data_IF_304701205110
#
_entry.id   IF_304701205110
#
_cell.length_a   1.000
_cell.length_b   1.000
_cell.length_c   1.000
_cell.angle_alpha   90.00
_cell.angle_beta   90.00
_cell.angle_gamma   90.00
#
_symmetry.space_group_name_H-M   'P 1'
#
loop_
_entity.id
_entity.type
_entity.pdbx_description
1 polymer ?
#
# COMPACT_ATOMS: atom_id res chain seq x y z
N UNK A 1 43.68 32.79 37.14
CA UNK A 1 45.25 32.46 36.68
C UNK A 1 45.13 31.45 35.53
N UNK A 2 44.66 31.42 34.71
CA UNK A 2 45.52 32.22 32.64
C UNK A 2 45.97 30.64 32.62
N UNK A 3 45.05 30.08 31.38
CA UNK A 3 45.35 29.60 30.02
C UNK A 3 47.23 29.60 30.22
N UNK A 4 47.90 29.01 29.10
CA UNK A 4 47.73 29.67 27.47
C UNK A 4 48.31 28.39 27.36
N UNK A 5 47.89 29.13 25.59
CA UNK A 5 48.01 28.59 24.16
C UNK A 5 49.13 28.83 24.07
N UNK A 6 49.69 27.48 22.88
CA UNK A 6 50.48 27.87 21.93
C UNK A 6 49.90 26.52 20.41
N UNK A 7 49.27 27.12 19.39
CA UNK A 7 49.89 27.85 18.29
C UNK A 7 50.93 26.75 17.11
N UNK A 8 50.93 26.25 15.85
CA UNK A 8 51.26 26.94 15.09
C UNK A 8 50.89 25.38 13.88
N UNK A 9 49.80 25.60 12.71
CA UNK A 9 50.06 25.81 11.68
C UNK A 9 51.21 25.12 10.63
N UNK A 10 50.73 24.57 9.11
CA UNK A 10 51.02 23.77 8.58
C UNK A 10 50.11 23.49 7.89
N UNK A 11 49.59 24.30 6.18
CA UNK A 11 48.91 24.10 5.42
C UNK A 11 50.00 23.75 4.48
N UNK A 12 50.09 22.78 3.23
CA UNK A 12 50.70 22.86 2.12
C UNK A 12 49.26 22.11 1.07
N UNK A 13 49.45 22.79 -0.09
CA UNK A 13 48.37 22.42 -1.87
C UNK A 13 49.53 21.24 -2.34
N UNK A 14 48.54 20.84 -3.44
CA UNK A 14 49.12 20.63 -4.63
C UNK A 14 49.74 19.14 -5.27
N UNK A 15 49.40 18.65 -6.81
CA UNK A 15 48.56 19.20 -7.59
C UNK A 15 47.75 17.98 -8.43
N UNK A 16 47.16 18.21 -9.06
CA UNK A 16 46.62 17.47 -10.45
C UNK A 16 47.68 17.06 -11.43
N UNK A 17 47.10 15.70 -11.81
CA UNK A 17 47.74 15.00 -13.43
C UNK A 17 46.76 14.64 -14.07
N UNK A 18 47.43 15.08 -15.05
CA UNK A 18 46.22 14.75 -16.82
C UNK A 18 47.18 14.25 -17.38
N UNK A 19 46.61 13.25 -18.30
CA UNK A 19 47.05 12.12 -19.57
C UNK A 19 47.11 11.04 -19.21
N UNK A 20 46.10 10.44 -20.82
CA UNK A 20 46.23 10.34 -22.11
C UNK A 20 45.59 9.66 -22.81
N UNK A 21 45.60 9.92 -24.00
CA UNK A 21 44.57 9.33 -25.11
C UNK A 21 45.43 8.15 -25.78
N UNK A 22 44.52 7.28 -26.18
CA UNK A 22 44.80 6.13 -27.16
C UNK A 22 43.57 5.99 -28.14
N UNK A 23 44.11 6.43 -29.39
CA UNK A 23 43.38 6.11 -30.59
C UNK A 23 43.50 4.78 -31.22
N UNK A 24 42.56 4.12 -31.76
CA UNK A 24 43.02 3.60 -32.84
C UNK A 24 41.79 3.19 -33.56
N UNK A 25 41.57 3.62 -34.56
CA UNK A 25 41.03 3.57 -35.92
C UNK A 25 40.36 1.74 -36.13
N UNK A 26 39.22 1.40 -36.12
CA UNK A 26 38.90 0.65 -37.44
C UNK A 26 37.86 0.62 -38.40
N UNK A 27 37.98 0.67 -39.83
CA UNK A 27 37.89 1.58 -41.00
C UNK A 27 37.41 -0.05 -41.44
N UNK A 28 35.59 0.01 -41.85
CA UNK A 28 34.91 -1.34 -42.94
C UNK A 28 33.90 -0.53 -43.28
N UNK A 29 33.75 0.27 -44.49
CA UNK A 29 32.77 0.26 -45.42
C UNK A 29 32.73 -1.08 -46.80
N UNK A 30 31.42 -1.00 -47.15
CA UNK A 30 31.65 -1.57 -48.18
C UNK A 30 29.78 -2.29 -47.91
N UNK A 31 28.60 -2.38 -48.87
CA UNK A 31 28.73 -1.86 -50.36
C UNK A 31 27.00 -2.03 -50.54
N UNK A 32 26.84 -1.49 -51.62
CA UNK A 32 25.24 -0.73 -52.27
C UNK A 32 24.57 -1.93 -52.96
N UNK A 33 23.39 -1.56 -52.97
CA UNK A 33 22.92 -1.97 -54.29
C UNK A 33 21.71 -3.40 -53.76
N UNK A 34 21.07 -4.47 -54.37
CA UNK A 34 19.50 -3.60 -54.98
C UNK A 34 18.99 -4.88 -55.43
N UNK A 35 17.56 -5.38 -55.31
CA UNK A 35 16.46 -5.48 -56.72
C UNK A 35 14.94 -6.13 -55.94
N UNK A 36 14.53 -5.47 -56.44
CA UNK A 36 12.73 -5.35 -56.44
C UNK A 36 12.24 -7.31 -57.44
N UNK A 37 11.35 -7.54 -56.94
CA UNK A 37 10.56 -8.15 -57.56
C UNK A 37 9.00 -7.96 -57.26
N UNK A 38 7.99 -7.15 -57.55
CA UNK A 38 6.20 -7.45 -57.72
C UNK A 38 6.03 -8.90 -58.17
N UNK A 39 4.77 -9.39 -57.31
CA UNK A 39 3.45 -9.55 -58.30
C UNK A 39 2.56 -10.15 -57.36
N UNK A 40 1.13 -9.37 -57.67
CA UNK A 40 0.26 -10.06 -56.99
C UNK A 40 -0.72 -11.08 -56.99
N UNK A 41 -1.80 -11.48 -56.73
CA UNK A 41 -2.67 -12.29 -56.56
C UNK A 41 -3.69 -12.76 -57.61
N UNK A 42 -4.22 -13.94 -57.75
CA UNK A 42 -5.85 -14.70 -58.60
C UNK A 42 -6.02 -15.97 -58.72
N UNK A 43 -7.00 -16.64 -58.81
CA UNK A 43 -7.78 -17.34 -57.80
C UNK A 43 -8.47 -18.87 -58.37
N UNK A 44 -9.36 -19.03 -57.72
CA UNK A 44 -10.55 -20.40 -57.66
C UNK A 44 -10.36 -21.73 -58.47
N UNK A 45 -10.13 -22.75 -58.11
CA UNK A 45 -11.50 -23.79 -58.39
C UNK A 45 -11.73 -25.27 -57.76
N UNK A 46 -12.77 -25.36 -57.00
CA UNK A 46 -13.11 -26.96 -56.93
C UNK A 46 -12.56 -28.26 -56.82
N UNK A 47 -13.09 -29.57 -56.23
CA UNK A 47 -14.34 -29.55 -56.01
C UNK A 47 -13.70 -31.31 -55.40
N UNK A 48 -14.00 -31.71 -54.30
CA UNK A 48 -15.78 -32.83 -54.50
C UNK A 48 -15.69 -33.61 -52.75
N UNK A 49 -16.52 -33.49 -52.16
CA UNK A 49 -17.39 -34.32 -51.15
C UNK A 49 -16.92 -35.90 -50.79
N UNK A 50 -17.08 -35.62 -49.35
CA UNK A 50 -17.90 -37.04 -48.96
C UNK A 50 -18.68 -36.77 -48.17
N UNK A 51 -20.33 -37.10 -48.17
CA UNK A 51 -21.25 -36.81 -46.88
C UNK A 51 -21.17 -38.67 -46.38
N UNK A 52 -21.68 -38.51 -44.92
CA UNK A 52 -22.01 -39.49 -43.99
C UNK A 52 -22.93 -38.88 -43.32
N UNK A 53 -24.33 -39.74 -42.62
CA UNK A 53 -25.07 -39.42 -42.17
C UNK A 53 -24.62 -39.27 -40.51
N UNK A 54 -25.34 -38.69 -39.50
CA UNK A 54 -26.12 -39.41 -39.47
C UNK A 54 -27.07 -38.43 -37.56
N UNK A 55 -27.93 -38.69 -37.41
CA UNK A 55 -29.00 -38.37 -36.35
C UNK A 55 -29.32 -36.84 -35.20
N UNK A 56 -30.01 -36.11 -35.59
CA UNK A 56 -30.92 -35.56 -34.84
C UNK A 56 -30.99 -35.65 -33.58
N UNK A 57 -30.24 -35.65 -32.49
CA UNK A 57 -30.58 -35.52 -31.36
C UNK A 57 -30.87 -34.07 -30.35
N UNK A 58 -32.26 -33.56 -30.62
CA UNK A 58 -32.27 -32.16 -30.05
C UNK A 58 -32.18 -32.23 -28.74
N UNK A 59 -30.91 -31.34 -28.49
CA UNK A 59 -30.34 -31.40 -27.35
C UNK A 59 -31.07 -29.88 -26.90
N UNK A 60 -31.07 -29.80 -25.70
CA UNK A 60 -32.26 -28.84 -25.02
C UNK A 60 -31.30 -28.19 -24.01
N UNK A 61 -31.18 -27.13 -23.95
CA UNK A 61 -30.28 -26.24 -23.70
C UNK A 61 -29.96 -26.75 -22.03
N UNK A 62 -28.97 -26.90 -21.29
CA UNK A 62 -29.12 -26.94 -19.77
C UNK A 62 -29.73 -25.78 -19.20
N UNK A 63 -30.68 -25.53 -18.34
CA UNK A 63 -31.46 -24.75 -17.49
C UNK A 63 -30.28 -24.16 -16.49
N UNK A 64 -30.18 -22.73 -16.24
CA UNK A 64 -29.42 -22.46 -15.24
C UNK A 64 -30.06 -22.75 -13.77
N UNK A 65 -28.97 -23.97 -13.09
CA UNK A 65 -29.76 -23.69 -11.85
C UNK A 65 -29.07 -22.93 -11.54
N UNK A 66 -30.17 -22.15 -10.26
CA UNK A 66 -30.07 -21.27 -9.47
C UNK A 66 -29.30 -20.10 -8.95
N UNK A 67 -29.31 -18.84 -9.31
CA UNK A 67 -27.52 -18.17 -8.70
C UNK A 67 -27.61 -18.17 -7.18
N UNK A 68 -25.82 -19.27 -7.24
CA UNK A 68 -25.60 -19.16 -5.96
C UNK A 68 -25.86 -17.94 -5.06
N UNK A 69 -26.15 -17.93 -3.91
CA UNK A 69 -26.94 -16.25 -3.35
C UNK A 69 -25.62 -15.63 -3.01
N UNK A 70 -25.12 -14.70 -3.76
CA UNK A 70 -24.22 -13.65 -3.51
C UNK A 70 -24.69 -12.65 -2.33
N UNK A 71 -24.06 -13.34 -1.25
CA UNK A 71 -23.54 -12.73 -0.27
C UNK A 71 -23.07 -11.57 -0.13
N UNK A 72 -23.27 -10.37 -0.91
CA UNK A 72 -22.78 -8.93 -1.08
C UNK A 72 -23.22 -8.27 0.25
N UNK A 73 -22.27 -8.25 1.30
CA UNK A 73 -22.44 -8.02 2.69
C UNK A 73 -21.43 -6.27 1.86
N UNK A 74 -23.31 -5.68 1.91
CA UNK A 74 -23.01 -4.17 1.79
C UNK A 74 -22.41 -3.96 3.11
N UNK A 75 -21.05 -3.88 3.24
CA UNK A 75 -20.65 -2.56 4.09
C UNK A 75 -20.84 -1.13 3.92
N UNK A 76 -22.63 -0.98 3.96
CA UNK A 76 -22.86 0.49 4.30
C UNK A 76 -21.83 0.82 5.10
N UNK A 77 -20.86 1.86 4.12
CA UNK A 77 -20.67 2.94 4.91
C UNK A 77 -21.86 3.96 5.12
N UNK A 78 -21.31 4.65 6.09
CA UNK A 78 -22.03 5.84 6.65
C UNK A 78 -23.56 5.15 7.79
N UNK A 79 -22.77 5.46 8.65
CA UNK A 79 -24.43 6.24 9.85
C UNK A 79 -24.03 5.47 10.94
N UNK A 80 -23.61 4.47 11.56
CA UNK A 80 -23.92 3.77 12.93
C UNK A 80 -22.49 4.07 13.61
N UNK A 81 -21.33 3.75 12.65
CA UNK A 81 -20.24 3.76 13.37
C UNK A 81 -19.36 5.02 14.07
N UNK A 82 -20.04 6.44 13.30
CA UNK A 82 -20.25 7.72 13.48
C UNK A 82 -20.96 7.97 14.51
N UNK A 83 -22.12 7.26 14.77
CA UNK A 83 -22.76 7.43 16.43
C UNK A 83 -22.34 7.12 17.05
N UNK A 84 -21.64 5.50 17.29
CA UNK A 84 -20.88 5.46 18.49
C UNK A 84 -19.93 6.22 18.83
N UNK A 85 -18.80 6.59 17.67
CA UNK A 85 -18.36 7.63 17.90
C UNK A 85 -18.56 9.01 18.57
N UNK A 86 -19.80 9.71 18.26
CA UNK A 86 -20.34 10.74 18.97
C UNK A 86 -20.70 10.51 20.61
N UNK A 87 -20.92 9.31 20.62
CA UNK A 87 -21.93 8.82 22.00
C UNK A 87 -20.74 8.88 23.31
N UNK A 88 -19.57 8.34 22.60
CA UNK A 88 -18.00 7.89 23.67
C UNK A 88 -17.47 8.97 24.03
N UNK A 89 -17.86 10.40 23.16
CA UNK A 89 -17.01 11.11 23.36
C UNK A 89 -17.81 12.55 24.75
N UNK A 90 -18.72 11.91 24.81
CA UNK A 90 -19.19 12.70 26.34
C UNK A 90 -18.74 11.51 27.69
N UNK A 91 -18.45 10.31 27.48
CA UNK A 91 -18.41 9.21 28.36
C UNK A 91 -16.86 9.60 29.12
N UNK A 92 -15.85 10.25 27.97
CA UNK A 92 -14.54 10.14 28.34
C UNK A 92 -14.33 11.80 29.15
N UNK A 93 -14.89 12.14 29.85
CA UNK A 93 -14.95 13.14 30.27
C UNK A 93 -15.03 13.24 32.21
N UNK A 94 -15.61 11.71 32.59
CA UNK A 94 -15.63 11.09 34.07
C UNK A 94 -14.16 9.96 34.42
N UNK A 95 -13.66 9.89 33.89
CA UNK A 95 -12.37 9.04 34.04
C UNK A 95 -11.00 10.00 34.60
N UNK A 96 -11.33 10.63 35.77
CA UNK A 96 -10.41 11.43 36.40
C UNK A 96 -10.20 10.24 37.74
N UNK A 97 -8.86 9.87 37.80
CA UNK A 97 -8.15 8.88 38.87
C UNK A 97 -9.04 7.61 38.96
N UNK A 98 -8.94 6.66 38.46
CA UNK A 98 -9.23 5.38 38.55
C UNK A 98 -7.94 5.30 39.45
N UNK A 99 -7.99 5.27 40.58
CA UNK A 99 -7.54 3.82 41.24
C UNK A 99 -7.16 2.25 40.92
N UNK A 100 -6.12 1.88 40.49
CA UNK A 100 -6.33 0.48 39.57
C UNK A 100 -6.38 -0.41 41.21
N UNK A 101 -7.79 -1.03 41.35
CA UNK A 101 -7.89 -2.26 42.31
C UNK A 101 -6.69 -3.38 42.01
N UNK A 102 -5.51 -3.40 42.71
CA UNK A 102 -5.31 -4.48 42.91
C UNK A 102 -5.81 -5.55 42.40
N UNK A 103 -6.38 -6.20 41.92
CA UNK A 103 -6.54 -7.52 42.28
C UNK A 103 -5.12 -8.21 41.18
N UNK A 104 -4.51 -9.45 42.03
CA UNK A 104 -3.48 -10.21 41.72
C UNK A 104 -3.15 -10.36 40.60
N UNK A 105 -2.28 -10.10 39.35
CA UNK A 105 -1.86 -10.01 37.90
C UNK A 105 -1.48 -11.69 37.71
N UNK A 106 -2.83 -12.44 36.97
CA UNK A 106 -2.72 -13.66 36.35
C UNK A 106 -1.39 -13.39 35.34
N UNK A 107 -0.61 -14.41 35.82
CA UNK A 107 0.74 -14.76 34.94
C UNK A 107 0.14 -14.73 33.61
N UNK A 108 0.66 -13.41 32.72
CA UNK A 108 0.51 -13.77 31.09
C UNK A 108 1.19 -14.46 31.24
N UNK A 109 0.41 -15.35 29.98
CA UNK A 109 1.06 -16.11 29.31
C UNK A 109 2.17 -16.00 28.54
N UNK A 110 3.90 -16.86 28.40
CA UNK A 110 4.64 -16.02 27.90
C UNK A 110 5.15 -15.99 26.30
N UNK A 111 3.77 -16.49 25.55
CA UNK A 111 3.34 -16.15 24.59
C UNK A 111 1.76 -15.21 23.85
N UNK A 112 1.83 -14.74 25.12
CA UNK A 112 0.46 -14.01 25.28
C UNK A 112 0.89 -12.59 23.94
N UNK A 113 1.62 -12.09 23.97
CA UNK A 113 2.35 -10.35 22.96
C UNK A 113 2.43 -11.34 21.39
N UNK A 114 2.72 -12.59 21.21
CA UNK A 114 2.92 -12.97 19.84
C UNK A 114 1.55 -13.33 19.16
N UNK A 115 0.71 -14.16 20.52
CA UNK A 115 -0.96 -14.74 19.80
C UNK A 115 -1.72 -13.62 19.72
N UNK A 116 -1.78 -12.53 20.36
CA UNK A 116 -2.21 -11.30 20.18
C UNK A 116 -2.38 -10.47 19.16
N UNK A 117 -0.68 -10.60 19.14
CA UNK A 117 -0.12 -9.76 17.82
C UNK A 117 -0.78 -10.56 16.42
N UNK A 118 -0.45 -12.15 16.27
CA UNK A 118 -0.63 -12.48 15.31
C UNK A 118 -2.05 -12.46 14.92
N UNK A 119 -2.99 -12.62 15.32
CA UNK A 119 -4.89 -11.89 15.84
C UNK A 119 -4.43 -10.53 14.69
N UNK A 120 -4.02 -9.68 15.23
CA UNK A 120 -4.06 -8.41 14.97
C UNK A 120 -3.42 -7.78 13.65
N UNK A 121 -2.59 -8.84 13.40
CA UNK A 121 -1.64 -8.74 11.70
C UNK A 121 -2.75 -9.51 11.05
N UNK A 122 -3.06 -10.63 11.23
CA UNK A 122 -4.42 -11.12 10.65
C UNK A 122 -5.17 -10.46 10.02
N UNK A 123 -5.65 -9.43 10.92
CA UNK A 123 -6.98 -8.36 10.92
C UNK A 123 -6.59 -7.25 9.84
N UNK A 124 -5.35 -6.67 9.65
CA UNK A 124 -4.75 -6.04 9.56
C UNK A 124 -4.64 -6.36 7.79
N UNK A 125 -3.37 -7.26 7.54
CA UNK A 125 -3.42 -7.88 6.44
C UNK A 125 -4.70 -7.83 5.49
N UNK A 126 -6.19 -8.54 6.60
CA UNK A 126 -7.36 -8.70 5.71
C UNK A 126 -8.00 -7.40 5.36
N UNK A 127 -7.50 -6.10 6.07
CA UNK A 127 -8.25 -5.02 5.45
C UNK A 127 -7.63 -4.17 4.43
N UNK A 128 -6.35 -4.66 4.23
CA UNK A 128 -5.32 -4.37 3.16
C UNK A 128 -5.71 -5.21 1.83
N UNK A 129 -6.17 -6.20 1.91
CA UNK A 129 -6.51 -7.12 1.07
C UNK A 129 -8.03 -7.25 0.55
N UNK A 130 -8.83 -6.01 1.33
CA UNK A 130 -10.27 -5.85 1.34
C UNK A 130 -10.99 -6.69 1.31
N UNK A 131 -10.29 -8.34 2.37
CA UNK A 131 -11.41 -9.83 2.86
C UNK A 131 -12.06 -9.49 3.99
N UNK A 132 -13.08 -10.24 3.97
CA UNK A 132 -13.69 -10.52 4.87
C UNK A 132 -12.55 -10.63 6.44
N UNK A 133 -13.15 -10.45 7.68
CA UNK A 133 -12.59 -10.44 8.48
C UNK A 133 -12.83 -11.57 9.64
N UNK A 134 -12.06 -12.47 9.68
CA UNK A 134 -12.77 -13.49 10.67
C UNK A 134 -12.81 -13.27 12.02
N UNK A 135 -12.06 -12.50 12.61
CA UNK A 135 -12.13 -12.20 14.13
C UNK A 135 -13.56 -10.77 13.72
N UNK A 136 -13.86 -10.99 15.20
CA UNK A 136 -14.65 -9.89 15.89
C UNK A 136 -13.98 -8.62 16.37
N UNK A 137 -14.99 -7.52 15.90
CA UNK A 137 -14.21 -6.79 16.23
C UNK A 137 -14.11 -6.36 17.60
N UNK A 138 -15.02 -6.90 18.06
CA UNK A 138 -14.83 -6.39 20.03
C UNK A 138 -13.64 -7.47 20.61
N UNK A 139 -13.26 -8.20 19.72
CA UNK A 139 -11.89 -9.15 20.48
C UNK A 139 -10.61 -8.48 19.96
N UNK A 140 -10.96 -7.54 18.63
CA UNK A 140 -9.84 -7.03 17.69
C UNK A 140 -9.90 -6.07 19.06
N UNK A 141 -10.46 -4.79 19.39
CA UNK A 141 -10.50 -3.74 20.60
C UNK A 141 -9.79 -4.43 21.72
N UNK A 142 -10.32 -5.21 22.29
CA UNK A 142 -9.74 -6.01 23.49
C UNK A 142 -8.57 -6.18 23.05
N UNK A 143 -8.01 -7.15 22.28
CA UNK A 143 -6.92 -7.78 22.52
C UNK A 143 -5.83 -6.52 22.19
N UNK A 144 -5.77 -5.09 21.42
CA UNK A 144 -5.17 -3.77 21.76
C UNK A 144 -5.24 -3.34 22.98
N UNK A 145 -6.67 -3.29 23.67
CA UNK A 145 -6.61 -2.65 25.00
C UNK A 145 -5.65 -3.22 26.08
N UNK A 146 -5.50 -4.64 25.99
CA UNK A 146 -4.71 -5.46 26.68
C UNK A 146 -3.23 -5.49 26.66
N UNK A 147 -3.42 -5.59 25.37
CA UNK A 147 -1.57 -4.72 25.06
C UNK A 147 -0.88 -3.57 25.64
N UNK A 148 -1.86 -2.75 25.27
CA UNK A 148 -1.68 -1.76 26.04
C UNK A 148 -2.12 -1.73 27.70
N UNK A 149 -2.64 -2.08 28.14
CA UNK A 149 -2.86 -2.26 29.44
C UNK A 149 -1.33 -2.98 30.38
N UNK A 150 -0.59 -3.73 29.50
CA UNK A 150 0.46 -4.20 29.54
C UNK A 150 1.92 -3.76 29.14
N UNK A 151 1.63 -2.60 29.10
CA UNK A 151 2.87 -1.96 28.73
C UNK A 151 3.40 -2.21 27.46
N UNK A 152 2.76 -2.96 26.53
CA UNK A 152 3.11 -3.20 24.92
C UNK A 152 2.89 -2.60 23.93
N UNK A 153 2.43 -1.43 24.58
CA UNK A 153 1.55 -0.31 23.48
C UNK A 153 2.81 0.20 22.48
N UNK A 154 4.05 0.59 22.83
CA UNK A 154 5.33 0.84 21.57
C UNK A 154 5.62 -0.80 20.73
N UNK A 155 5.23 -1.94 21.35
CA UNK A 155 5.73 -2.93 20.47
C UNK A 155 4.71 -2.80 19.49
N UNK A 156 3.10 -2.81 19.87
CA UNK A 156 2.43 -2.85 19.30
C UNK A 156 2.44 -1.49 17.97
N UNK A 157 2.59 -0.29 18.45
CA UNK A 157 2.75 0.79 17.38
C UNK A 157 3.53 0.41 16.28
N UNK A 158 4.96 0.20 17.07
CA UNK A 158 5.96 -0.45 15.53
C UNK A 158 5.35 -1.24 14.59
N UNK A 159 4.97 -2.28 15.58
CA UNK A 159 4.40 -3.53 14.93
C UNK A 159 2.85 -3.41 13.52
N UNK A 160 2.07 -2.75 14.28
CA UNK A 160 1.23 -1.81 12.88
C UNK A 160 2.15 -0.76 12.24
N UNK A 161 2.86 -0.21 12.49
CA UNK A 161 3.85 0.42 11.28
C UNK A 161 4.49 -0.19 10.27
N UNK A 162 5.30 -1.15 10.85
CA UNK A 162 6.01 -2.00 10.15
C UNK A 162 4.72 -2.85 8.81
N UNK A 163 3.89 -3.51 9.59
CA UNK A 163 2.88 -4.00 8.63
C UNK A 163 2.71 -2.99 7.53
N UNK A 164 1.65 -1.73 7.88
CA UNK A 164 1.31 -0.67 7.13
C UNK A 164 2.37 -0.34 5.78
N UNK A 165 3.75 -0.25 6.65
CA UNK A 165 4.59 -0.27 5.03
C UNK A 165 4.81 -1.09 4.19
N UNK A 166 5.05 -2.62 4.73
CA UNK A 166 4.99 -3.79 3.90
C UNK A 166 3.49 -3.15 3.06
N UNK A 167 2.15 -3.00 3.06
CA UNK A 167 1.28 -2.85 2.31
C UNK A 167 1.52 -2.03 1.36
N UNK A 168 1.62 -0.56 1.85
CA UNK A 168 1.79 1.00 1.63
C UNK A 168 3.06 0.68 0.20
N UNK A 169 4.17 0.39 0.89
CA UNK A 169 4.67 0.10 -0.43
C UNK A 169 4.51 -0.75 -1.82
N UNK A 170 3.78 -2.01 -1.62
CA UNK A 170 3.42 -3.09 -2.28
C UNK A 170 2.43 -2.16 -3.02
N UNK A 171 1.61 -1.77 -2.31
CA UNK A 171 0.58 -0.53 -3.45
C UNK A 171 1.14 0.27 -4.19
N UNK A 172 2.00 1.43 -3.93
CA UNK A 172 2.87 2.23 -4.49
C UNK A 172 3.31 1.45 -5.87
N UNK A 173 3.96 0.21 -5.41
CA UNK A 173 5.34 -0.59 -6.91
C UNK A 173 4.31 -0.54 -7.54
N UNK A 174 2.96 -1.37 -7.43
CA UNK A 174 1.87 -1.59 -8.75
C UNK A 174 1.41 -0.63 -9.54
N UNK A 175 1.52 0.30 -9.00
CA UNK A 175 1.50 1.69 -9.95
C UNK A 175 2.23 1.74 -10.84
N UNK A 176 3.67 1.40 -10.76
CA UNK A 176 4.78 1.61 -11.93
C UNK A 176 4.34 0.87 -13.23
N UNK A 177 4.63 1.27 -14.53
CA UNK A 177 4.43 0.66 -15.70
C UNK A 177 2.79 0.79 -15.90
N UNK A 178 1.63 0.97 -15.00
CA UNK A 178 0.21 0.83 -15.44
C UNK A 178 -1.00 1.12 -16.39
N UNK A 179 -0.37 2.27 -17.15
CA UNK A 179 -0.54 2.94 -17.82
C UNK A 179 0.10 4.06 -18.97
N UNK A 180 0.27 4.01 -20.22
CA UNK A 180 0.90 5.40 -20.67
C UNK A 180 -0.01 6.84 -20.48
N UNK A 181 -1.49 6.62 -20.48
CA UNK A 181 -2.40 7.74 -20.62
C UNK A 181 -2.57 8.27 -19.32
N UNK A 182 -2.13 9.44 -19.04
CA UNK A 182 -2.14 10.07 -17.77
C UNK A 182 -3.52 10.48 -17.37
N UNK A 183 -4.38 10.55 -17.69
CA UNK A 183 -5.92 10.42 -17.15
C UNK A 183 -6.20 8.88 -16.33
N UNK A 184 -5.61 8.10 -17.39
CA UNK A 184 -6.26 6.55 -16.97
C UNK A 184 -4.92 6.43 -15.62
N UNK A 185 -4.18 6.57 -15.61
CA UNK A 185 -3.06 6.51 -14.71
C UNK A 185 -3.50 7.35 -13.32
N UNK A 186 -4.05 8.83 -13.22
CA UNK A 186 -4.23 9.54 -12.46
C UNK A 186 -5.50 8.76 -11.70
N UNK A 187 -6.64 8.11 -12.44
CA UNK A 187 -7.65 7.39 -11.98
C UNK A 187 -6.99 5.75 -10.93
N UNK A 188 -5.75 5.74 -10.95
CA UNK A 188 -5.11 4.44 -10.33
C UNK A 188 -4.73 5.27 -9.14
N UNK A 189 -4.18 5.84 -9.60
CA UNK A 189 -2.99 6.86 -8.22
C UNK A 189 -4.20 7.31 -7.07
N UNK A 190 -5.38 8.12 -7.98
CA UNK A 190 -6.33 8.16 -6.91
C UNK A 190 -7.23 7.58 -6.18
N UNK A 191 -7.28 5.65 -7.04
CA UNK A 191 -7.86 4.69 -6.08
C UNK A 191 -7.18 4.49 -5.34
N UNK A 192 -5.82 4.06 -5.10
CA UNK A 192 -4.82 3.81 -4.22
C UNK A 192 -4.72 4.53 -3.29
N UNK A 193 -5.11 5.92 -3.72
CA UNK A 193 -4.90 6.96 -2.17
C UNK A 193 -6.04 6.51 -1.32
N UNK A 194 -7.06 6.38 -2.45
CA UNK A 194 -8.37 6.01 -1.29
C UNK A 194 -8.66 5.64 -0.54
N UNK A 195 -8.28 3.90 -1.33
CA UNK A 195 -7.91 2.93 -0.62
C UNK A 195 -7.15 2.83 0.38
N UNK A 196 -5.81 3.50 0.29
CA UNK A 196 -5.00 3.60 1.61
C UNK A 196 -6.09 4.44 2.93
N UNK A 197 -6.53 5.85 2.52
CA UNK A 197 -7.52 6.40 3.36
C UNK A 197 -8.59 5.31 4.37
N UNK A 198 -9.05 4.71 3.32
CA UNK A 198 -9.83 4.08 4.17
C UNK A 198 -9.46 2.52 5.02
N UNK A 199 -8.52 2.12 4.24
CA UNK A 199 -7.94 1.33 5.27
C UNK A 199 -6.90 1.62 6.61
N UNK A 200 -6.45 2.91 6.26
CA UNK A 200 -5.48 3.54 7.88
C UNK A 200 -6.78 3.59 8.39
N UNK A 201 -8.26 4.22 8.43
CA UNK A 201 -8.99 4.40 9.05
C UNK A 201 -9.38 3.24 9.73
N UNK A 202 -9.93 2.03 8.66
CA UNK A 202 -9.88 0.88 9.18
C UNK A 202 -9.36 0.31 11.12
N UNK A 203 -7.85 0.78 10.36
CA UNK A 203 -6.46 0.17 11.44
C UNK A 203 -7.42 1.09 12.46
N UNK A 204 -6.87 2.52 12.10
CA UNK A 204 -6.81 3.16 13.12
C UNK A 204 -8.24 3.34 14.38
N UNK A 205 -9.50 2.68 13.72
CA UNK A 205 -10.86 2.61 14.71
C UNK A 205 -10.23 0.87 15.31
N UNK A 206 -9.71 -0.35 15.33
CA UNK A 206 -9.41 -1.44 16.03
C UNK A 206 -8.35 -0.71 16.84
N UNK A 207 -7.66 0.44 16.49
CA UNK A 207 -6.33 0.23 17.39
C UNK A 207 -6.83 2.01 18.48
N UNK A 208 -7.85 2.24 18.30
CA UNK A 208 -7.68 3.45 19.11
C UNK A 208 -7.76 3.46 19.97
N UNK A 209 -7.71 2.47 21.06
CA UNK A 209 -7.23 2.74 22.39
C UNK A 209 -5.60 2.95 22.39
N UNK A 210 -4.74 2.50 21.66
CA UNK A 210 -3.26 2.76 21.37
C UNK A 210 -3.39 4.14 21.20
N UNK A 211 -3.85 4.70 20.50
CA UNK A 211 -3.83 5.92 19.63
C UNK A 211 -4.43 7.22 20.55
N UNK A 212 -5.18 6.82 21.55
CA UNK A 212 -5.49 7.82 22.77
C UNK A 212 -5.06 7.44 23.77
N UNK A 213 -4.10 6.64 24.39
CA UNK A 213 -3.23 6.45 25.42
C UNK A 213 -2.08 6.35 25.35
N UNK A 214 -1.11 5.81 24.25
CA UNK A 214 -0.12 5.18 24.12
C UNK A 214 0.59 6.70 23.61
N UNK A 215 -0.46 6.78 21.98
CA UNK A 215 0.30 8.15 21.19
C UNK A 215 0.15 9.36 21.82
N UNK A 216 -1.20 9.46 22.68
CA UNK A 216 -1.41 10.77 23.50
C UNK A 216 -0.47 10.97 24.74
N UNK A 217 0.16 10.08 25.00
CA UNK A 217 1.23 10.36 26.12
C UNK A 217 2.58 10.80 25.75
N UNK A 218 2.85 10.28 24.55
CA UNK A 218 4.06 10.28 23.94
C UNK A 218 3.97 11.43 22.91
N UNK A 219 4.71 12.48 22.86
CA UNK A 219 4.21 14.09 21.99
C UNK A 219 5.53 13.61 20.95
N UNK A 220 6.78 12.70 20.27
CA UNK A 220 6.87 12.14 19.85
C UNK A 220 6.67 11.45 18.57
N UNK A 221 5.44 10.71 19.25
CA UNK A 221 5.46 9.34 18.81
C UNK A 221 3.91 10.15 17.69
N UNK A 222 3.37 9.35 16.41
CA UNK A 222 2.56 10.38 15.64
C UNK A 222 1.40 9.41 15.54
N UNK A 223 0.21 10.02 15.24
CA UNK A 223 -0.90 9.52 15.62
C UNK A 223 -0.45 8.14 14.33
N UNK A 224 -1.60 7.43 14.51
CA UNK A 224 -1.66 6.20 13.49
C UNK A 224 -2.16 6.75 12.24
N UNK A 225 -2.60 7.19 12.24
CA UNK A 225 -3.24 8.30 10.74
C UNK A 225 -2.10 9.15 10.23
N UNK A 226 -1.17 10.06 10.97
CA UNK A 226 0.17 10.77 10.72
C UNK A 226 1.24 9.45 10.35
N UNK A 227 1.27 8.96 10.89
CA UNK A 227 1.79 7.65 10.21
C UNK A 227 1.76 6.68 9.18
N UNK A 228 0.92 6.67 8.92
CA UNK A 228 -0.18 5.94 7.36
C UNK A 228 0.11 7.32 6.48
N UNK A 229 -0.20 8.47 6.43
CA UNK A 229 0.42 9.54 5.87
C UNK A 229 1.76 9.56 5.23
N UNK A 230 2.60 9.51 6.18
CA UNK A 230 4.27 9.59 6.06
C UNK A 230 4.82 8.77 5.50
N UNK A 231 4.27 7.53 5.88
CA UNK A 231 4.74 6.38 4.77
C UNK A 231 3.87 6.30 3.20
N UNK A 232 3.24 6.92 3.05
CA UNK A 232 2.59 7.06 1.55
C UNK A 232 3.22 7.98 1.23
N UNK A 233 4.05 9.07 1.66
CA UNK A 233 4.61 10.28 1.09
C UNK A 233 6.08 9.51 0.86
N UNK A 234 6.72 8.88 1.96
CA UNK A 234 7.73 8.01 1.64
C UNK A 234 8.27 7.51 1.06
N UNK A 235 7.33 6.72 0.73
CA UNK A 235 6.92 5.54 -0.79
C UNK A 235 7.03 6.16 -2.06
N UNK A 236 5.93 7.09 -1.77
CA UNK A 236 5.61 8.07 -3.37
C UNK A 236 7.10 8.44 -3.60
N UNK A 237 7.64 9.16 -3.12
CA UNK A 237 9.18 9.56 -3.20
C UNK A 237 10.27 9.05 -3.69
N UNK A 238 9.90 7.50 -3.14
CA UNK A 238 10.52 6.51 -3.54
C UNK A 238 10.89 5.64 -5.00
N UNK A 239 9.45 6.14 -5.80
CA UNK A 239 8.89 5.69 -6.84
C UNK A 239 8.31 6.61 -7.98
N UNK A 240 10.18 6.86 -8.54
CA UNK A 240 10.44 8.74 -9.36
C UNK A 240 9.55 8.35 -10.29
N UNK A 241 8.94 7.11 -11.29
CA UNK A 241 8.17 7.23 -11.85
C UNK A 241 6.61 7.44 -11.97
N UNK A 242 6.08 6.90 -10.66
CA UNK A 242 5.23 7.26 -10.48
C UNK A 242 4.63 8.63 -9.85
N UNK A 243 5.53 9.11 -9.38
CA UNK A 243 5.60 11.04 -9.14
C UNK A 243 5.58 11.63 -9.90
N UNK A 244 6.86 11.49 -11.02
CA UNK A 244 6.80 12.21 -11.90
C UNK A 244 5.81 12.49 -13.04
N UNK A 245 4.99 10.93 -12.82
CA UNK A 245 3.39 10.99 -13.81
C UNK A 245 2.61 11.19 -13.30
N UNK A 246 2.56 11.19 -11.72
CA UNK A 246 1.53 12.20 -11.53
C UNK A 246 1.40 13.75 -11.48
N UNK A 247 2.47 14.24 -11.21
CA UNK A 247 3.10 15.60 -11.39
C UNK A 247 2.32 15.93 -12.59
N UNK A 248 3.48 15.19 -13.76
CA UNK A 248 2.83 15.64 -14.80
C UNK A 248 1.30 15.42 -15.53
N UNK A 249 0.52 14.79 -15.09
CA UNK A 249 -1.01 14.15 -16.08
C UNK A 249 -1.58 15.32 -14.79
N UNK A 250 -1.47 15.79 -13.90
CA UNK A 250 -2.03 16.68 -13.12
C UNK A 250 -1.86 18.44 -13.61
N UNK A 251 -0.91 18.63 -14.06
CA UNK A 251 -0.28 19.78 -14.80
C UNK A 251 -0.76 20.27 -15.61
N UNK A 252 -0.63 18.64 -16.73
CA UNK A 252 -1.47 18.89 -17.79
C UNK A 252 -3.12 19.19 -18.02
N UNK A 253 -3.95 18.04 -17.02
CA UNK A 253 -5.10 18.97 -16.50
C UNK A 253 -5.31 20.10 -16.74
N UNK A 254 -4.56 20.86 -15.54
CA UNK A 254 -4.73 22.19 -15.39
C UNK A 254 -4.59 23.04 -16.39
N UNK A 255 -3.73 23.01 -17.23
CA UNK A 255 -3.39 23.51 -18.91
C UNK A 255 -4.42 23.18 -19.76
N UNK A 256 -4.96 22.38 -19.70
CA UNK A 256 -6.31 22.05 -20.74
C UNK A 256 -7.40 22.65 -20.14
N UNK A 257 -7.25 22.96 -18.76
CA UNK A 257 -8.83 23.59 -18.44
C UNK A 257 -8.88 25.33 -18.66
N UNK A 258 -7.38 25.64 -18.86
CA UNK A 258 -7.22 27.05 -19.10
C UNK A 258 -6.97 27.73 -21.06
#
# INVERSE_FOLDING_TARGET
MSLPTKRSVGATSIPMKKAKSHDDDDDAVLDHSSLDHDLKPNPLSSSNSMAANLSRKKATPPQPSQPAKKLLIKLTKDSELVKILDCETRSLNLFGDCDCVKLGKPKIPPNFEEQTWATLKSAICAIFFKQPNSCDLEKLYQAVEDLCIHKMGGNLYQRIEKECEVHISAALQSLVGQSPDLVVFLSLVERCWQDHCDQMLMIRDIALFLDRTYVKQNSSIRSLWDMGLQLFRKHLSLSPEVQHKTVTGLLRMIDSER
#
